data_IF_615146815377
#
_entry.id   IF_615146815377
#
_cell.length_a   1.000
_cell.length_b   1.000
_cell.length_c   1.000
_cell.angle_alpha   90.00
_cell.angle_beta   90.00
_cell.angle_gamma   90.00
#
_symmetry.space_group_name_H-M   'P 1'
#
loop_
_entity.id
_entity.type
_entity.pdbx_description
1 polymer ?
#
# COMPACT_ATOMS: atom_id res chain seq x y z
N UNK A 1 -17.24 12.42 -3.47
CA UNK A 1 -18.26 11.23 -3.32
C UNK A 1 -18.97 11.14 -4.32
N UNK A 2 -19.92 12.40 -5.26
CA UNK A 2 -19.84 12.36 -6.56
C UNK A 2 -19.21 11.35 -7.47
N UNK A 3 -18.05 11.79 -7.66
CA UNK A 3 -17.08 11.17 -8.37
C UNK A 3 -16.94 9.48 -7.91
N UNK A 4 -17.36 9.04 -6.30
CA UNK A 4 -16.58 7.48 -6.07
C UNK A 4 -18.45 6.66 -6.73
N UNK A 5 -18.96 7.16 -6.26
CA UNK A 5 -20.42 6.85 -6.48
C UNK A 5 -20.48 6.34 -8.38
N UNK A 6 -19.78 7.62 -8.88
CA UNK A 6 -20.11 7.55 -10.66
C UNK A 6 -19.10 6.04 -11.16
N UNK A 7 -18.00 6.69 -10.52
CA UNK A 7 -16.80 5.14 -10.41
C UNK A 7 -17.07 4.14 -10.16
N UNK A 8 -17.62 3.62 -9.28
CA UNK A 8 -18.64 2.64 -9.05
C UNK A 8 -19.52 1.86 -9.71
N UNK A 9 -20.11 2.86 -10.10
CA UNK A 9 -21.19 2.33 -10.91
C UNK A 9 -21.12 1.59 -12.71
N UNK A 10 -20.31 2.48 -13.04
CA UNK A 10 -19.75 2.94 -14.45
C UNK A 10 -18.46 1.86 -14.54
N UNK A 11 -18.02 1.51 -15.94
CA UNK A 11 -17.05 1.14 -16.72
C UNK A 11 -15.81 1.73 -16.18
N UNK A 12 -14.53 1.15 -16.17
CA UNK A 12 -13.53 1.30 -15.24
C UNK A 12 -13.04 2.80 -16.69
N UNK A 13 -13.08 2.43 -17.73
CA UNK A 13 -13.14 3.00 -19.21
C UNK A 13 -13.71 3.99 -19.54
N UNK A 14 -14.75 4.52 -19.03
CA UNK A 14 -15.75 5.90 -19.15
C UNK A 14 -15.07 7.24 -18.25
N UNK A 15 -14.28 7.14 -17.51
CA UNK A 15 -14.06 8.07 -16.12
C UNK A 15 -12.71 8.26 -16.92
N UNK A 16 -12.14 7.55 -16.40
CA UNK A 16 -10.82 7.94 -15.61
C UNK A 16 -9.64 7.10 -16.01
N UNK A 17 -10.13 5.97 -16.55
CA UNK A 17 -8.24 5.09 -17.18
C UNK A 17 -7.70 5.24 -18.27
N UNK A 18 -8.03 6.49 -19.15
CA UNK A 18 -7.58 7.37 -20.10
C UNK A 18 -6.91 8.01 -19.94
N UNK A 19 -6.57 8.92 -18.66
CA UNK A 19 -5.73 9.43 -17.62
C UNK A 19 -5.15 8.93 -16.95
N UNK A 20 -4.78 7.88 -16.27
CA UNK A 20 -3.97 6.85 -15.31
C UNK A 20 -2.63 7.01 -16.08
N UNK A 21 -2.34 6.69 -17.23
CA UNK A 21 -1.27 7.34 -17.69
C UNK A 21 -0.32 8.53 -17.25
N UNK A 22 -1.20 9.62 -17.68
CA UNK A 22 -0.95 10.81 -17.31
C UNK A 22 -0.32 11.05 -16.14
N UNK A 23 -1.04 10.34 -15.03
CA UNK A 23 -1.01 10.40 -13.59
C UNK A 23 0.28 9.46 -13.17
N UNK A 24 0.38 8.27 -13.58
CA UNK A 24 1.52 7.74 -13.51
C UNK A 24 3.14 8.53 -13.70
N UNK A 25 2.98 9.25 -15.45
CA UNK A 25 4.02 10.01 -15.77
C UNK A 25 4.27 10.63 -14.67
N UNK A 26 3.34 11.74 -13.82
CA UNK A 26 3.49 12.81 -13.47
C UNK A 26 3.71 12.44 -11.89
N UNK A 27 3.70 11.17 -11.13
CA UNK A 27 4.28 10.51 -10.10
C UNK A 27 6.34 10.26 -10.24
N UNK A 28 6.48 9.66 -11.38
CA UNK A 28 7.67 9.26 -11.83
C UNK A 28 8.65 10.92 -12.10
N UNK A 29 7.76 11.64 -12.71
CA UNK A 29 8.41 12.99 -12.77
C UNK A 29 9.13 14.19 -11.70
N UNK A 30 8.05 13.59 -10.77
CA UNK A 30 7.98 13.79 -9.32
C UNK A 30 9.09 13.53 -8.40
N UNK A 31 8.95 12.16 -8.55
CA UNK A 31 10.04 10.99 -7.70
C UNK A 31 11.41 11.23 -8.27
N UNK A 32 11.44 11.54 -9.74
CA UNK A 32 12.80 12.15 -10.11
C UNK A 32 13.15 13.64 -9.80
N UNK A 33 12.25 14.36 -9.50
CA UNK A 33 12.67 15.75 -9.47
C UNK A 33 12.95 16.36 -7.88
N UNK A 34 12.13 15.41 -7.45
CA UNK A 34 12.50 15.59 -5.20
C UNK A 34 14.12 14.68 -5.54
N UNK A 35 14.09 13.49 -6.16
CA UNK A 35 15.46 13.09 -6.44
C UNK A 35 16.52 13.98 -6.50
N UNK A 36 16.35 14.64 -7.92
CA UNK A 36 17.45 15.54 -7.88
C UNK A 36 17.89 16.69 -7.21
N UNK A 37 16.36 17.59 -6.95
CA UNK A 37 16.71 18.43 -5.55
C UNK A 37 17.37 18.29 -4.86
N UNK A 38 17.10 16.67 -3.93
CA UNK A 38 18.01 16.40 -2.88
C UNK A 38 19.63 16.03 -3.14
N UNK A 39 19.53 15.53 -4.24
CA UNK A 39 21.20 15.03 -4.79
C UNK A 39 21.99 16.46 -5.29
N UNK A 40 21.25 17.54 -5.73
CA UNK A 40 22.05 18.85 -6.07
C UNK A 40 21.86 19.79 -4.70
N UNK A 41 21.46 19.43 -4.06
CA UNK A 41 21.13 20.16 -2.33
C UNK A 41 20.51 21.38 -2.75
N UNK A 42 19.63 21.20 -3.12
CA UNK A 42 18.61 22.45 -3.49
C UNK A 42 17.78 22.40 -2.20
N UNK A 43 18.16 23.83 -1.54
CA UNK A 43 17.47 24.86 -0.06
C UNK A 43 18.14 24.36 1.16
N UNK A 44 19.74 23.78 0.98
CA UNK A 44 20.64 23.79 1.72
C UNK A 44 20.59 22.39 2.69
N UNK A 45 19.39 21.70 2.31
CA UNK A 45 19.27 20.66 3.43
C UNK A 45 20.21 19.56 2.94
N UNK A 46 20.43 18.94 4.41
CA UNK A 46 21.50 17.62 4.16
C UNK A 46 21.01 16.72 4.82
N UNK A 47 21.45 15.65 3.74
CA UNK A 47 20.09 14.45 4.08
C UNK A 47 20.77 13.66 5.37
N UNK A 48 20.47 13.35 6.16
CA UNK A 48 21.13 12.30 7.82
C UNK A 48 21.51 11.49 7.34
N UNK A 49 22.39 10.96 7.78
CA UNK A 49 23.33 10.07 8.05
C UNK A 49 22.56 8.47 8.15
N UNK A 50 22.63 7.82 8.12
CA UNK A 50 22.04 6.58 8.78
C UNK A 50 22.24 5.84 9.74
N UNK A 51 21.32 5.11 10.30
CA UNK A 51 21.64 5.06 12.17
C UNK A 51 20.75 3.72 11.70
N UNK A 52 21.23 2.96 13.02
CA UNK A 52 20.62 1.72 13.27
C UNK A 52 19.78 2.08 14.49
N UNK A 53 19.65 3.76 15.13
CA UNK A 53 18.98 4.02 16.54
C UNK A 53 17.92 4.20 16.27
N UNK A 54 16.88 3.72 17.27
CA UNK A 54 15.37 3.85 17.53
C UNK A 54 14.99 5.13 16.92
N UNK A 55 14.86 6.18 16.12
CA UNK A 55 14.72 7.82 16.00
C UNK A 55 13.42 8.13 16.53
N UNK A 56 12.36 6.86 16.08
CA UNK A 56 10.68 7.09 16.46
C UNK A 56 10.91 8.18 17.99
N UNK A 57 10.04 8.82 17.89
CA UNK A 57 9.96 10.10 18.99
C UNK A 57 9.54 9.33 20.38
N UNK A 58 8.45 8.25 20.35
CA UNK A 58 8.17 7.93 21.58
C UNK A 58 9.07 6.23 21.61
N UNK A 59 10.24 5.93 20.73
CA UNK A 59 10.86 4.44 20.89
C UNK A 59 9.82 3.63 20.71
N UNK A 60 9.11 3.75 19.76
CA UNK A 60 8.31 2.55 19.69
C UNK A 60 8.77 1.77 18.93
N UNK A 61 8.59 0.44 19.22
CA UNK A 61 9.59 -1.01 18.60
C UNK A 61 9.50 -0.75 16.82
N UNK A 62 10.53 -0.50 16.31
CA UNK A 62 10.78 -0.55 15.05
C UNK A 62 10.45 -1.59 14.27
N UNK A 63 10.38 -2.75 14.46
CA UNK A 63 10.37 -4.25 13.85
C UNK A 63 9.50 -4.22 13.16
N UNK A 64 7.69 -4.32 13.95
CA UNK A 64 6.37 -4.24 13.80
C UNK A 64 5.81 -2.93 13.07
N UNK A 65 6.13 -2.42 13.57
CA UNK A 65 5.93 -1.09 12.86
C UNK A 65 6.34 -0.44 11.69
N UNK A 66 7.31 -0.78 11.05
CA UNK A 66 7.64 -0.70 9.85
C UNK A 66 7.08 -1.17 8.75
N UNK A 67 6.96 -2.68 9.16
CA UNK A 67 6.64 -3.11 7.87
C UNK A 67 4.85 -3.08 7.73
N UNK A 68 4.03 -3.05 8.68
CA UNK A 68 2.67 -2.19 9.10
C UNK A 68 2.33 -1.05 8.60
N UNK A 69 3.43 0.31 9.11
CA UNK A 69 3.01 1.45 8.77
C UNK A 69 3.69 1.72 7.42
N UNK A 70 4.50 1.29 6.84
CA UNK A 70 5.12 1.52 5.53
C UNK A 70 4.42 0.66 4.19
N UNK A 71 2.98 0.29 4.46
CA UNK A 71 2.27 -0.94 4.56
C UNK A 71 2.48 -1.07 2.60
N UNK A 72 1.90 -0.46 1.73
CA UNK A 72 2.03 -0.41 0.47
C UNK A 72 3.33 -0.46 -0.42
N UNK A 73 4.22 0.26 0.30
CA UNK A 73 5.96 0.27 -0.08
C UNK A 73 6.70 -1.18 0.33
N UNK A 74 6.39 -2.00 1.17
CA UNK A 74 6.60 -3.22 1.68
C UNK A 74 6.30 -4.03 1.10
N UNK A 75 5.17 -4.42 1.67
CA UNK A 75 4.02 -5.72 0.56
C UNK A 75 2.62 -5.24 0.66
N UNK A 76 1.69 -5.35 -0.17
CA UNK A 76 0.43 -5.04 -0.20
C UNK A 76 -0.57 -6.11 -0.36
N UNK A 77 -1.40 -6.35 0.80
CA UNK A 77 -3.07 -7.04 0.62
C UNK A 77 -3.79 -6.69 -0.65
N UNK A 78 -4.10 -5.23 -0.56
CA UNK A 78 -4.75 -4.72 -1.43
C UNK A 78 -4.36 -4.92 -3.12
N UNK A 79 -3.22 -4.70 -3.10
CA UNK A 79 -2.78 -4.82 -4.29
C UNK A 79 -3.44 -6.60 -5.30
N UNK A 80 -3.24 -7.36 -3.87
CA UNK A 80 -4.28 -8.57 -4.63
C UNK A 80 -5.71 -9.05 -4.49
N UNK A 81 -6.19 -7.89 -4.24
CA UNK A 81 -7.45 -7.91 -4.69
C UNK A 81 -8.11 -7.02 -5.56
N UNK A 82 -7.31 -5.98 -6.31
CA UNK A 82 -7.20 -5.66 -7.67
C UNK A 82 -6.66 -6.62 -8.53
N UNK A 83 -5.58 -7.58 -8.34
CA UNK A 83 -5.12 -8.41 -9.58
C UNK A 83 -5.83 -9.03 -10.47
N UNK A 84 -7.17 -9.45 -9.98
CA UNK A 84 -7.93 -10.36 -10.63
C UNK A 84 -8.56 -9.00 -11.72
N UNK A 85 -8.66 -8.27 -11.64
CA UNK A 85 -9.26 -6.84 -12.63
C UNK A 85 -8.59 -6.81 -13.29
N UNK A 86 -6.90 -6.15 -13.34
CA UNK A 86 -5.73 -6.49 -14.37
C UNK A 86 -5.55 -7.15 -14.89
N UNK A 87 -5.45 -8.27 -14.27
CA UNK A 87 -5.37 -9.62 -15.47
C UNK A 87 -6.19 -9.94 -16.40
N UNK A 88 -7.26 -9.51 -16.28
CA UNK A 88 -8.49 -9.49 -17.03
C UNK A 88 -8.28 -8.34 -18.53
N UNK A 89 -7.48 -7.37 -17.74
CA UNK A 89 -6.95 -6.57 -19.09
C UNK A 89 -5.99 -6.57 -19.44
N UNK A 90 -5.28 -7.54 -19.36
CA UNK A 90 -3.83 -7.97 -20.14
C UNK A 90 -4.40 -8.63 -21.70
N UNK A 91 -3.47 -8.28 -22.61
CA UNK A 91 -3.61 -8.71 -23.76
C UNK A 91 -2.35 -9.98 -24.19
N UNK A 92 -1.87 -10.01 -23.19
CA UNK A 92 -0.55 -11.12 -23.26
C UNK A 92 -0.32 -11.01 -22.44
N UNK A 93 -0.01 -12.61 -21.49
CA UNK A 93 1.11 -13.01 -20.20
C UNK A 93 2.36 -12.53 -19.80
N UNK A 94 2.99 -11.80 -20.85
CA UNK A 94 4.25 -11.61 -21.05
C UNK A 94 4.19 -10.26 -19.87
N UNK A 95 3.48 -9.61 -20.26
CA UNK A 95 2.75 -8.15 -20.04
C UNK A 95 2.97 -8.84 -18.26
N UNK A 96 2.19 -9.25 -17.87
CA UNK A 96 2.25 -9.88 -16.04
C UNK A 96 3.60 -9.45 -15.36
N UNK A 97 4.84 -9.73 -16.09
CA UNK A 97 6.05 -9.31 -15.73
C UNK A 97 6.30 -7.97 -14.97
N UNK A 98 6.23 -6.71 -16.36
CA UNK A 98 6.05 -5.76 -15.95
C UNK A 98 5.01 -4.77 -15.26
N UNK A 99 4.06 -5.41 -15.41
CA UNK A 99 2.66 -5.02 -15.07
C UNK A 99 2.32 -5.20 -13.30
N UNK A 100 2.90 -6.68 -12.45
CA UNK A 100 2.65 -7.08 -11.61
C UNK A 100 3.91 -6.40 -10.74
N UNK A 101 5.67 -7.43 -11.42
CA UNK A 101 6.18 -7.20 -10.70
C UNK A 101 6.70 -5.59 -10.61
N UNK A 102 6.68 -5.34 -12.00
CA UNK A 102 7.75 -4.04 -12.39
C UNK A 102 6.81 -2.86 -11.49
N UNK A 103 5.35 -2.67 -11.41
CA UNK A 103 4.77 -1.80 -10.96
C UNK A 103 4.82 -1.85 -9.15
N UNK A 104 5.17 -2.62 -8.68
CA UNK A 104 5.47 -3.09 -7.47
C UNK A 104 6.89 -2.27 -7.16
N UNK A 105 8.33 -2.42 -8.29
CA UNK A 105 9.15 -2.62 -7.55
C UNK A 105 9.04 -0.64 -8.07
N UNK A 106 8.99 -0.35 -8.78
CA UNK A 106 8.35 0.85 -9.53
C UNK A 106 7.80 2.13 -8.10
N UNK A 107 6.52 1.40 -7.75
CA UNK A 107 6.44 2.04 -6.37
C UNK A 107 6.95 1.92 -4.54
N UNK A 108 7.92 0.81 -4.84
CA UNK A 108 9.00 0.69 -3.77
C UNK A 108 9.92 2.22 -3.83
N UNK A 109 10.65 2.30 -5.19
CA UNK A 109 11.43 3.43 -5.57
C UNK A 109 11.00 4.74 -5.11
N UNK A 110 9.45 5.08 -5.63
CA UNK A 110 8.97 6.17 -5.06
C UNK A 110 8.37 6.21 -3.56
N UNK A 111 8.41 5.12 -2.96
CA UNK A 111 8.45 4.74 -1.80
C UNK A 111 9.44 5.83 -0.89
N UNK A 112 10.69 5.20 -1.20
CA UNK A 112 11.80 5.09 -0.73
C UNK A 112 12.72 6.74 -0.81
N UNK A 113 12.25 7.51 -1.94
CA UNK A 113 11.98 8.88 -2.38
C UNK A 113 11.70 9.40 -1.68
N UNK A 114 9.97 9.44 -1.26
CA UNK A 114 9.36 9.99 -0.31
C UNK A 114 9.73 10.31 1.19
N UNK A 115 10.23 8.93 1.54
CA UNK A 115 10.72 8.54 3.15
C UNK A 115 12.18 9.38 3.42
N UNK A 116 12.86 9.29 2.06
CA UNK A 116 13.98 10.33 2.15
C UNK A 116 13.88 12.28 2.26
N UNK A 117 12.95 12.27 1.60
CA UNK A 117 12.48 13.64 1.13
C UNK A 117 12.14 14.13 2.21
N UNK A 118 11.00 13.64 3.68
CA UNK A 118 10.67 13.86 4.31
C UNK A 118 11.70 13.42 5.24
N UNK A 119 12.76 13.26 5.89
CA UNK A 119 13.60 13.28 6.71
C UNK A 119 14.88 14.27 6.51
N UNK A 120 14.91 14.79 5.19
CA UNK A 120 15.74 15.47 4.46
C UNK A 120 15.18 17.07 4.53
N UNK A 121 14.48 17.22 3.98
CA UNK A 121 13.45 18.47 3.66
C UNK A 121 13.03 19.53 5.12
N UNK A 122 12.96 18.56 6.48
CA UNK A 122 12.42 19.24 7.30
C UNK A 122 13.27 18.71 8.44
N UNK A 123 14.91 18.54 8.19
CA UNK A 123 15.87 18.53 8.93
C UNK A 123 15.62 17.75 9.82
N UNK A 124 14.55 16.32 9.94
CA UNK A 124 14.43 15.05 10.53
C UNK A 124 13.36 14.77 11.09
N UNK A 125 13.44 14.02 11.96
CA UNK A 125 11.92 13.36 12.48
C UNK A 125 10.76 14.59 13.19
N UNK A 126 11.49 15.36 14.15
CA UNK A 126 10.76 16.48 14.72
C UNK A 126 10.16 17.31 13.83
N UNK A 127 10.85 18.06 13.28
CA UNK A 127 10.26 19.07 11.89
C UNK A 127 8.90 18.66 11.06
N UNK A 128 9.42 17.12 10.58
CA UNK A 128 8.42 16.38 9.79
C UNK A 128 7.01 16.66 10.51
N UNK A 129 6.72 16.11 12.11
CA UNK A 129 6.12 15.52 12.95
C UNK A 129 4.99 17.13 12.91
N UNK A 130 6.17 18.14 13.11
CA UNK A 130 5.50 19.57 13.55
C UNK A 130 4.84 19.57 11.86
N UNK A 131 5.31 19.51 10.95
CA UNK A 131 4.63 20.32 9.53
C UNK A 131 3.36 19.49 8.80
N UNK A 132 3.92 17.68 9.69
CA UNK A 132 2.23 16.98 9.42
C UNK A 132 1.11 17.58 10.34
N UNK A 133 1.71 18.15 11.33
CA UNK A 133 0.49 18.21 12.59
C UNK A 133 -0.21 20.00 11.73
N UNK A 134 0.64 20.96 11.15
CA UNK A 134 0.30 21.67 10.87
C UNK A 134 -0.30 21.94 9.29
N UNK A 135 0.37 21.19 8.20
CA UNK A 135 0.13 21.56 6.98
C UNK A 135 -1.09 20.15 6.42
N UNK A 136 -0.94 19.26 7.34
CA UNK A 136 -1.37 17.86 6.81
C UNK A 136 -0.56 16.69 6.01
N UNK A 137 -0.91 15.64 5.32
CA UNK A 137 0.00 15.12 4.47
C UNK A 137 0.21 15.69 2.99
N UNK A 138 -0.84 16.18 2.85
CA UNK A 138 -0.98 16.71 1.80
C UNK A 138 -0.16 18.22 1.45
N UNK A 139 -0.37 19.11 2.53
CA UNK A 139 0.60 20.59 2.69
C UNK A 139 2.33 20.09 2.54
N UNK A 140 2.64 18.62 3.03
CA UNK A 140 3.85 18.28 3.34
C UNK A 140 3.81 17.96 1.84
N UNK A 141 3.80 17.16 1.48
CA UNK A 141 3.65 16.88 -0.11
C UNK A 141 3.80 18.06 -0.98
N UNK A 142 2.98 18.93 -0.82
CA UNK A 142 3.22 20.49 -1.47
C UNK A 142 4.49 21.24 -1.15
N UNK A 143 4.78 20.89 0.09
CA UNK A 143 6.21 22.16 0.39
C UNK A 143 7.23 21.32 -0.19
N UNK A 144 7.49 20.17 0.08
CA UNK A 144 8.47 19.59 -0.20
C UNK A 144 8.35 19.64 -1.76
N UNK A 145 7.53 19.30 -2.47
CA UNK A 145 7.83 19.31 -4.33
C UNK A 145 8.10 20.84 -4.54
N UNK A 146 7.47 22.03 -3.80
CA UNK A 146 8.06 23.27 -4.42
C UNK A 146 8.90 23.92 -3.71
N UNK A 147 9.38 23.12 -3.03
CA UNK A 147 10.51 23.46 -2.09
C UNK A 147 12.09 22.87 -2.69
N UNK A 148 12.32 21.59 -3.73
CA UNK A 148 13.26 21.01 -4.18
C UNK A 148 12.86 21.18 -5.48
N UNK A 149 11.84 21.36 -6.03
CA UNK A 149 11.59 21.40 -7.70
C UNK A 149 12.03 22.81 -8.08
N UNK A 150 11.98 23.85 -6.72
CA UNK A 150 11.80 25.33 -7.64
C UNK A 150 10.00 25.75 -7.37
N UNK A 151 10.29 27.34 -7.44
CA UNK A 151 9.24 28.22 -7.78
C UNK A 151 8.93 28.34 -9.45
N UNK A 152 10.16 27.85 -10.15
CA UNK A 152 10.36 28.48 -11.47
C UNK A 152 9.76 27.66 -12.40
N UNK A 153 8.60 27.58 -12.73
CA UNK A 153 8.05 27.08 -13.69
C UNK A 153 8.00 27.93 -14.90
N UNK A 154 6.58 27.37 -16.08
CA UNK A 154 6.15 28.24 -17.19
C UNK A 154 5.30 28.57 -16.45
N UNK A 155 5.51 30.03 -17.17
CA UNK A 155 4.55 31.07 -16.65
C UNK A 155 4.11 31.91 -15.14
N UNK A 156 4.97 31.43 -14.21
CA UNK A 156 5.02 31.67 -13.20
C UNK A 156 4.21 30.60 -12.09
N UNK A 157 3.89 29.79 -12.57
CA UNK A 157 3.60 28.28 -12.00
C UNK A 157 4.82 27.94 -11.42
N UNK A 158 4.69 27.16 -10.13
CA UNK A 158 5.75 26.29 -10.36
C UNK A 158 5.04 24.75 -10.57
N UNK A 159 6.22 24.08 -11.24
CA UNK A 159 5.95 22.98 -11.84
C UNK A 159 5.44 21.80 -10.57
N UNK A 160 6.93 22.14 -9.42
CA UNK A 160 6.42 20.99 -8.34
C UNK A 160 4.87 21.66 -7.97
N UNK A 161 4.70 22.39 -7.17
CA UNK A 161 3.33 23.06 -6.95
C UNK A 161 2.25 21.72 -7.38
N UNK A 162 2.38 22.13 -8.82
CA UNK A 162 1.26 22.00 -10.13
C UNK A 162 1.22 19.86 -9.72
N UNK A 163 2.47 19.58 -9.52
CA UNK A 163 2.69 18.08 -9.78
C UNK A 163 2.40 17.81 -8.27
N UNK A 164 2.50 18.52 -7.27
CA UNK A 164 2.11 17.67 -5.76
C UNK A 164 0.93 17.95 -5.65
N UNK A 165 -0.38 18.95 -6.47
CA UNK A 165 -1.73 18.88 -6.12
C UNK A 165 -2.00 17.72 -6.98
N UNK A 166 -1.37 17.51 -8.07
CA UNK A 166 -2.10 16.59 -9.07
C UNK A 166 -2.08 15.29 -8.76
N UNK A 167 -0.76 14.46 -7.79
CA UNK A 167 0.02 13.85 -6.99
C UNK A 167 -1.44 13.63 -5.82
N UNK A 168 -1.57 14.40 -5.28
CA UNK A 168 -1.96 14.41 -3.58
C UNK A 168 -3.59 14.00 -3.77
N UNK A 169 -4.57 14.53 -4.85
CA UNK A 169 -5.54 14.43 -5.42
C UNK A 169 -5.99 13.18 -6.27
N UNK A 170 -5.08 12.93 -7.19
CA UNK A 170 -5.46 12.02 -8.04
C UNK A 170 -4.87 10.40 -7.79
N UNK A 171 -3.74 10.50 -7.00
CA UNK A 171 -4.04 9.07 -6.19
C UNK A 171 -4.91 8.70 -5.28
N UNK A 172 -5.27 9.38 -4.22
CA UNK A 172 -6.42 8.92 -3.43
C UNK A 172 -7.62 8.81 -4.37
N UNK A 173 -8.05 9.38 -5.46
CA UNK A 173 -9.08 9.45 -6.25
C UNK A 173 -9.11 8.08 -6.93
N UNK A 174 -7.70 7.71 -7.94
CA UNK A 174 -7.40 6.54 -8.22
C UNK A 174 -7.66 5.23 -7.52
N UNK A 175 -7.12 5.36 -5.96
CA UNK A 175 -7.14 4.11 -5.66
C UNK A 175 -8.54 4.10 -5.02
N UNK A 176 -9.15 4.74 -4.52
CA UNK A 176 -10.96 4.89 -4.16
C UNK A 176 -11.19 4.55 -4.84
N UNK A 177 -11.62 4.73 -6.41
CA UNK A 177 -12.35 4.26 -7.50
C UNK A 177 -11.83 2.46 -7.37
N UNK A 178 -10.78 2.19 -7.28
CA UNK A 178 -10.46 0.98 -7.66
C UNK A 178 -10.72 0.00 -5.98
N UNK A 179 -10.54 0.49 -4.71
CA UNK A 179 -11.30 0.50 -3.85
C UNK A 179 -12.74 -0.32 -3.58
N UNK A 180 -13.41 1.00 -4.06
CA UNK A 180 -14.63 0.28 -3.87
C UNK A 180 -15.32 -0.34 -5.29
N UNK A 181 -14.75 -0.51 -5.93
CA UNK A 181 -15.31 -1.48 -7.52
C UNK A 181 -14.49 -2.74 -7.03
N UNK A 182 -13.18 -2.92 -6.24
CA UNK A 182 -12.75 -4.42 -5.72
C UNK A 182 -13.83 -4.90 -4.45
N UNK A 183 -14.21 -3.68 -3.38
CA UNK A 183 -14.98 -4.04 -2.78
C UNK A 183 -16.39 -4.76 -3.33
N UNK A 184 -16.86 -3.84 -3.82
CA UNK A 184 -18.47 -4.04 -4.24
C UNK A 184 -18.62 -5.82 -5.08
N UNK A 185 -17.07 -5.72 -6.00
CA UNK A 185 -17.09 -7.28 -6.82
C UNK A 185 -16.97 -8.12 -5.13
N UNK A 186 -15.92 -8.24 -4.42
CA UNK A 186 -15.90 -9.08 -3.64
C UNK A 186 -17.47 -9.31 -2.38
N UNK A 187 -18.12 -8.36 -2.39
CA UNK A 187 -18.98 -8.48 -1.36
C UNK A 187 -20.32 -9.36 -2.68
N UNK A 188 -20.06 -8.60 -3.57
CA UNK A 188 -21.22 -9.50 -4.51
C UNK A 188 -21.04 -10.84 -4.83
N UNK A 189 -19.67 -11.03 -4.86
CA UNK A 189 -19.46 -13.03 -5.27
C UNK A 189 -19.50 -13.57 -3.50
N UNK A 190 -19.43 -13.18 -2.73
CA UNK A 190 -19.76 -13.37 -1.23
C UNK A 190 -21.31 -13.92 -1.26
N UNK A 191 -22.19 -12.68 -1.38
CA UNK A 191 -23.75 -12.70 -1.39
C UNK A 191 -24.42 -13.65 -2.53
N UNK A 192 -23.76 -13.62 -3.38
CA UNK A 192 -24.15 -14.51 -4.99
C UNK A 192 -24.80 -13.52 -5.44
N UNK A 193 -24.54 -11.90 -5.81
CA UNK A 193 -25.40 -11.36 -6.29
C UNK A 193 -24.84 -10.76 -7.75
N UNK A 194 -25.69 -11.17 -8.81
CA UNK A 194 -25.01 -10.76 -9.84
C UNK A 194 -25.14 -9.32 -10.37
N UNK A 195 -24.13 -9.00 -10.76
CA UNK A 195 -23.61 -7.45 -11.56
C UNK A 195 -24.09 -6.66 -12.11
N UNK A 196 -24.74 -7.48 -13.49
CA UNK A 196 -25.81 -7.30 -14.50
C UNK A 196 -26.29 -6.02 -14.53
N UNK A 197 -27.38 -5.93 -13.37
CA UNK A 197 -28.36 -4.97 -13.78
C UNK A 197 -28.35 -3.91 -12.66
N UNK A 198 -28.18 -2.80 -13.16
CA UNK A 198 -27.59 -1.43 -12.53
C UNK A 198 -28.59 -1.47 -10.85
N UNK A 199 -29.66 -2.05 -11.02
CA UNK A 199 -30.28 -2.05 -9.32
C UNK A 199 -29.39 -2.86 -8.08
N UNK A 200 -29.03 -4.43 -9.12
CA UNK A 200 -28.34 -4.97 -8.15
C UNK A 200 -26.64 -4.19 -7.52
N UNK A 201 -26.31 -3.98 -8.49
CA UNK A 201 -25.07 -2.91 -8.66
C UNK A 201 -25.54 -1.89 -7.42
N UNK A 202 -26.19 -1.09 -7.64
CA UNK A 202 -26.91 0.09 -6.58
C UNK A 202 -26.82 -0.36 -5.04
N UNK A 203 -27.63 -1.82 -4.82
CA UNK A 203 -27.64 -2.44 -3.88
C UNK A 203 -26.47 -2.55 -2.92
N UNK A 204 -25.81 -2.86 -3.66
CA UNK A 204 -24.38 -3.69 -2.95
C UNK A 204 -23.44 -2.02 -2.86
N UNK A 205 -23.74 -0.71 -3.91
CA UNK A 205 -22.73 0.21 -3.70
C UNK A 205 -23.09 1.51 -2.99
N UNK A 206 -24.27 1.53 -2.70
CA UNK A 206 -25.22 2.73 -2.05
C UNK A 206 -24.26 2.08 -0.44
N UNK A 207 -24.82 1.68 0.39
CA UNK A 207 -24.61 0.95 1.57
C UNK A 207 -22.76 0.93 1.65
N UNK A 208 -22.01 0.40 0.79
CA UNK A 208 -20.39 0.35 1.22
C UNK A 208 -20.10 1.45 0.92
N UNK A 209 -20.76 3.02 -0.07
CA UNK A 209 -20.10 4.72 -0.20
C UNK A 209 -20.87 4.99 0.65
N UNK A 210 -22.14 4.72 1.61
CA UNK A 210 -22.19 5.74 2.69
C UNK A 210 -21.64 4.83 4.38
N UNK A 211 -20.72 3.77 3.77
CA UNK A 211 -19.90 3.38 5.53
C UNK A 211 -18.69 3.66 5.04
N UNK A 212 -18.24 4.27 3.36
CA UNK A 212 -16.97 4.90 3.45
C UNK A 212 -17.27 6.32 3.86
N UNK A 213 -18.56 7.11 3.47
CA UNK A 213 -18.46 8.24 3.93
C UNK A 213 -18.67 8.55 5.51
N UNK A 214 -19.22 7.50 6.63
CA UNK A 214 -19.09 8.09 7.73
C UNK A 214 -17.83 7.50 8.03
N UNK A 215 -16.73 6.58 7.39
CA UNK A 215 -15.51 6.49 8.13
C UNK A 215 -14.53 7.90 7.66
N UNK A 216 -14.67 8.16 6.26
CA UNK A 216 -13.87 9.41 6.07
C UNK A 216 -14.15 10.65 6.89
N UNK A 217 -15.11 10.71 7.90
CA UNK A 217 -15.48 11.56 8.86
C UNK A 217 -14.34 11.11 10.43
N UNK A 218 -14.00 9.91 10.12
CA UNK A 218 -13.26 9.99 11.04
C UNK A 218 -11.64 10.08 10.92
N UNK A 219 -11.05 10.62 12.17
CA UNK A 219 -9.64 10.50 12.49
C UNK A 219 -8.58 9.66 11.56
N UNK A 220 -8.03 10.12 10.28
CA UNK A 220 -6.92 9.65 9.62
C UNK A 220 -5.88 8.87 9.96
N UNK A 221 -5.42 8.86 11.02
CA UNK A 221 -4.43 8.24 11.95
C UNK A 221 -5.07 6.70 12.48
N UNK A 222 -6.26 6.79 12.81
CA UNK A 222 -7.56 5.63 13.13
C UNK A 222 -7.58 4.85 12.01
N UNK A 223 -8.17 5.54 10.95
CA UNK A 223 -8.00 4.86 9.37
C UNK A 223 -7.25 4.33 9.05
N UNK A 224 -5.80 4.97 9.12
CA UNK A 224 -4.74 4.48 8.56
C UNK A 224 -4.10 3.17 9.50
N UNK A 225 -4.35 3.49 10.72
CA UNK A 225 -3.91 2.23 11.35
C UNK A 225 -4.85 0.87 11.11
N UNK A 226 -6.13 0.98 10.77
CA UNK A 226 -6.82 -0.65 10.97
C UNK A 226 -6.57 -1.03 9.29
N UNK A 227 -6.37 0.32 8.68
CA UNK A 227 -6.06 -0.49 7.21
C UNK A 227 -4.65 -1.12 7.16
N UNK A 228 -3.81 -0.29 7.69
CA UNK A 228 -2.22 -0.52 7.63
C UNK A 228 -2.44 -1.90 7.91
N UNK A 229 -2.55 -2.45 9.29
CA UNK A 229 -2.79 -3.74 9.54
C UNK A 229 -3.74 -4.85 9.00
N UNK A 230 -4.70 -4.80 8.33
CA UNK A 230 -5.46 -4.97 7.76
C UNK A 230 -5.48 -5.44 6.12
N UNK A 231 -4.39 -4.68 5.77
CA UNK A 231 -3.77 -4.85 4.91
C UNK A 231 -2.93 -6.06 4.35
N UNK A 232 -1.68 -5.73 5.60
CA UNK A 232 -0.61 -7.12 5.90
C UNK A 232 -1.21 -8.25 6.59
N UNK A 233 -2.50 -8.08 7.15
CA UNK A 233 -2.79 -9.41 7.34
C UNK A 233 -3.40 -10.49 5.65
N UNK A 234 -4.20 -9.31 5.11
CA UNK A 234 -4.67 -10.15 3.96
C UNK A 234 -3.22 -10.11 2.77
N UNK A 235 -2.01 -9.51 2.71
CA UNK A 235 -0.80 -9.47 2.59
C UNK A 235 -0.38 -11.09 2.96
N UNK A 236 -0.09 -11.42 4.02
CA UNK A 236 0.13 -12.95 4.27
C UNK A 236 -0.68 -13.70 4.02
N UNK A 237 -2.26 -13.48 4.12
CA UNK A 237 -2.24 -15.04 3.82
C UNK A 237 -2.42 -15.53 2.26
N UNK A 238 -2.40 -14.06 1.70
CA UNK A 238 -1.97 -14.33 0.12
C UNK A 238 -0.66 -14.83 -0.19
N UNK A 239 -0.12 -14.40 0.55
CA UNK A 239 1.24 -15.39 0.41
C UNK A 239 1.57 -16.37 0.81
N UNK A 240 0.94 -16.84 1.49
CA UNK A 240 0.46 -18.17 1.85
C UNK A 240 -0.33 -19.33 0.83
N UNK A 241 -0.83 -18.47 0.33
CA UNK A 241 -2.47 -19.00 -0.71
C UNK A 241 -1.34 -19.08 -2.26
N UNK A 242 -0.31 -18.49 -2.62
CA UNK A 242 0.68 -18.25 -3.61
C UNK A 242 1.79 -19.45 -3.48
N UNK A 243 2.17 -19.52 -1.99
CA UNK A 243 2.55 -20.70 -2.07
C UNK A 243 2.52 -21.76 -2.03
N UNK A 244 0.99 -21.80 -1.56
CA UNK A 244 0.45 -23.35 -1.62
C UNK A 244 -0.06 -23.54 -3.12
N UNK A 245 -0.60 -22.16 -3.78
CA UNK A 245 -0.24 -22.38 -5.84
C UNK A 245 0.64 -22.97 -6.40
N UNK A 246 1.88 -22.68 -5.73
CA UNK A 246 3.31 -22.40 -6.53
C UNK A 246 3.98 -23.99 -6.61
N UNK A 247 3.56 -24.27 -5.17
CA UNK A 247 3.71 -25.96 -4.80
C UNK A 247 3.03 -26.79 -5.25
N UNK A 248 1.99 -26.59 -5.68
CA UNK A 248 0.44 -27.43 -5.99
C UNK A 248 0.90 -27.33 -8.00
N UNK A 249 1.03 -26.33 -8.39
CA UNK A 249 0.96 -26.09 -10.28
C UNK A 249 2.51 -26.22 -10.78
N UNK A 250 3.65 -26.66 -9.46
CA UNK A 250 4.93 -26.38 -10.22
C UNK A 250 5.69 -27.59 -9.25
N UNK A 251 5.73 -28.76 -9.37
CA UNK A 251 5.61 -29.94 -8.82
C UNK A 251 6.81 -30.17 -8.99
N UNK A 252 8.06 -30.03 -8.35
CA UNK A 252 9.42 -30.54 -8.29
C UNK A 252 10.04 -28.85 -8.24
N UNK A 253 9.85 -27.94 -8.56
CA UNK A 253 10.28 -26.57 -8.24
C UNK A 253 10.45 -26.01 -7.14
N UNK A 254 11.63 -25.60 -6.87
CA UNK A 254 11.64 -24.68 -5.60
C UNK A 254 10.74 -23.14 -5.62
N UNK A 255 10.33 -22.99 -6.92
CA UNK A 255 9.62 -21.94 -7.08
C UNK A 255 8.61 -21.40 -6.02
N UNK A 256 8.10 -22.44 -4.87
CA UNK A 256 7.38 -22.03 -3.84
C UNK A 256 7.93 -20.92 -2.97
N UNK A 257 9.30 -21.10 -2.83
CA UNK A 257 10.14 -20.51 -1.60
C UNK A 257 10.12 -18.88 -2.16
N UNK A 258 9.82 -18.63 -2.92
CA UNK A 258 9.72 -16.96 -3.31
C UNK A 258 8.96 -16.56 -2.64
N UNK A 259 7.57 -17.47 -2.40
CA UNK A 259 6.42 -16.98 -1.98
C UNK A 259 6.71 -16.70 -0.07
N UNK A 260 7.05 -18.44 0.08
CA UNK A 260 7.24 -18.87 1.69
C UNK A 260 7.82 -18.21 2.39
N UNK A 261 8.96 -17.68 1.63
CA UNK A 261 10.22 -16.76 3.07
C UNK A 261 9.08 -15.50 3.14
N UNK A 262 8.44 -14.44 2.50
CA UNK A 262 7.71 -13.41 2.77
C UNK A 262 6.50 -14.01 3.79
N UNK A 263 6.21 -15.30 2.94
CA UNK A 263 4.85 -15.69 4.02
C UNK A 263 5.22 -15.66 5.55
N UNK A 264 6.55 -16.73 5.71
CA UNK A 264 7.01 -16.92 7.03
C UNK A 264 7.27 -15.50 7.86
N UNK A 265 8.16 -14.59 7.06
CA UNK A 265 8.50 -13.59 7.47
C UNK A 265 7.10 -12.37 8.47
N UNK A 266 6.27 -12.52 7.43
CA UNK A 266 4.75 -11.71 7.60
C UNK A 266 3.59 -12.22 8.60
N UNK A 267 4.22 -13.63 8.47
CA UNK A 267 3.46 -14.09 10.15
C UNK A 267 3.90 -13.64 11.00
N UNK A 268 5.14 -13.38 11.28
CA UNK A 268 5.80 -12.80 12.60
C UNK A 268 5.36 -11.73 12.51
N UNK A 269 5.59 -10.66 11.68
CA UNK A 269 5.55 -9.37 11.70
C UNK A 269 3.86 -8.91 11.89
N UNK A 270 2.57 -9.87 11.17
CA UNK A 270 1.43 -9.14 11.33
C UNK A 270 1.02 -9.61 12.67
N UNK A 271 1.63 -10.67 13.37
CA UNK A 271 0.78 -11.37 14.68
C UNK A 271 1.37 -10.76 15.48
N UNK A 272 2.91 -10.50 15.64
CA UNK A 272 4.17 -9.15 16.86
C UNK A 272 3.09 -8.06 16.61
N UNK A 273 2.35 -7.37 15.64
CA UNK A 273 2.01 -5.92 15.31
C UNK A 273 0.52 -6.37 16.11
N UNK A 274 -0.15 -7.10 15.69
CA UNK A 274 -1.64 -7.77 16.20
C UNK A 274 -1.32 -7.48 18.03
N UNK A 275 -0.36 -8.35 18.72
CA UNK A 275 -0.35 -8.53 19.85
C UNK A 275 0.42 -7.59 20.73
N UNK A 276 1.14 -6.72 20.11
CA UNK A 276 1.73 -5.53 20.40
C UNK A 276 1.13 -4.37 20.55
N UNK A 277 0.01 -3.75 19.45
CA UNK A 277 -0.43 -2.17 19.63
C UNK A 277 -1.46 -2.07 20.35
N UNK A 278 -1.87 -1.15 20.40
CA UNK A 278 -2.63 -0.49 21.18
C UNK A 278 -4.17 -1.02 21.04
N UNK A 279 -4.49 -0.46 19.60
CA UNK A 279 -5.84 -1.13 19.40
C UNK A 279 -5.76 -2.87 19.09
N UNK A 280 -4.71 -3.55 19.88
CA UNK A 280 -4.79 -4.84 19.29
C UNK A 280 -4.82 -5.47 20.84
N UNK A 281 -3.94 -6.56 21.18
CA UNK A 281 -3.90 -6.56 22.40
C UNK A 281 -2.67 -6.26 23.57
N UNK A 282 -1.86 -5.29 23.15
CA UNK A 282 -1.25 -3.88 23.53
C UNK A 282 0.11 -5.04 25.01
N UNK A 283 0.27 -6.12 24.70
CA UNK A 283 1.21 -6.57 24.78
C UNK A 283 2.56 -6.56 24.65
N UNK A 284 3.38 -6.83 25.94
CA UNK A 284 4.85 -5.71 26.02
C UNK A 284 5.60 -6.94 25.28
N UNK A 285 6.51 -6.25 24.57
CA UNK A 285 7.66 -6.69 23.39
C UNK A 285 8.43 -8.37 24.05
N UNK A 286 8.37 -8.29 25.39
CA UNK A 286 8.64 -9.65 25.84
C UNK A 286 7.91 -10.83 25.86
N UNK A 287 6.83 -10.41 25.11
CA UNK A 287 5.95 -12.03 25.07
C UNK A 287 5.60 -11.54 23.32
N UNK A 288 5.08 -10.84 22.67
CA UNK A 288 4.69 -10.22 21.41
C UNK A 288 6.39 -11.02 20.58
N UNK A 289 7.22 -10.61 20.92
CA UNK A 289 8.55 -10.90 20.10
C UNK A 289 8.31 -12.81 19.67
N UNK A 290 8.80 -13.41 21.22
CA UNK A 290 8.07 -14.67 20.70
C UNK A 290 7.11 -15.28 20.53
N UNK A 291 5.99 -14.87 20.59
CA UNK A 291 4.78 -14.92 20.24
C UNK A 291 4.22 -15.36 18.70
N UNK A 292 5.01 -14.03 18.40
CA UNK A 292 4.91 -13.81 16.46
C UNK A 292 5.99 -14.85 15.75
N UNK A 293 7.20 -14.98 16.19
CA UNK A 293 8.21 -16.26 15.67
C UNK A 293 7.01 -17.39 16.25
N UNK A 294 7.16 -17.49 17.13
CA UNK A 294 5.67 -19.34 17.61
C UNK A 294 4.48 -19.54 16.21
N UNK A 295 3.76 -17.88 16.03
CA UNK A 295 2.95 -18.03 14.97
C UNK A 295 3.57 -18.23 13.55
N UNK A 296 4.67 -17.98 13.54
CA UNK A 296 5.29 -18.11 11.76
C UNK A 296 5.93 -19.73 11.58
N UNK A 297 6.34 -20.31 13.05
CA UNK A 297 6.91 -21.28 13.03
C UNK A 297 5.51 -22.31 12.81
N UNK A 298 4.24 -22.06 13.12
CA UNK A 298 2.93 -22.46 13.44
C UNK A 298 1.96 -22.65 12.16
N UNK A 299 1.87 -21.42 11.11
CA UNK A 299 1.61 -21.54 10.25
C UNK A 299 2.43 -22.39 8.59
N UNK A 300 4.25 -22.24 9.25
CA UNK A 300 4.71 -23.02 8.55
C UNK A 300 4.40 -24.66 8.37
N UNK A 301 4.46 -24.60 9.78
CA UNK A 301 4.21 -26.27 10.42
C UNK A 301 2.79 -26.95 9.41
N UNK A 302 1.56 -26.32 9.48
CA UNK A 302 0.48 -25.73 8.95
C UNK A 302 0.59 -26.22 7.29
N UNK A 303 1.43 -25.63 7.15
CA UNK A 303 1.54 -25.46 5.55
C UNK A 303 2.11 -26.96 5.19
N UNK A 304 3.32 -27.11 5.76
CA UNK A 304 4.40 -28.74 5.37
C UNK A 304 2.98 -29.60 5.89
N UNK A 305 2.12 -29.94 6.88
CA UNK A 305 1.48 -30.87 7.12
C UNK A 305 0.46 -30.84 5.80
N UNK A 306 0.18 -29.91 5.64
CA UNK A 306 -1.29 -30.01 4.87
C UNK A 306 -0.87 -30.30 3.14
N UNK A 307 0.28 -29.51 2.60
CA UNK A 307 1.06 -29.96 1.42
C UNK A 307 2.03 -30.92 1.30
N UNK A 308 2.91 -30.59 2.06
CA UNK A 308 4.14 -31.97 1.48
C UNK A 308 3.99 -33.21 2.36
N UNK A 309 3.37 -33.08 3.90
CA UNK A 309 3.21 -34.65 4.62
C UNK A 309 2.06 -35.33 4.36
N UNK A 310 1.34 -34.72 3.21
CA UNK A 310 0.07 -35.57 2.93
C UNK A 310 0.15 -36.15 2.14
N UNK A 311 0.77 -37.25 1.92
CA UNK A 311 0.69 -38.21 0.34
C UNK A 311 -0.84 -38.00 0.24
N UNK A 312 -1.03 -37.31 -1.42
CA UNK A 312 -1.39 -37.33 -2.39
C UNK A 312 -2.12 -38.59 -2.50
N UNK A 313 -3.38 -39.14 -2.18
CA UNK A 313 -3.72 -40.10 -3.18
C UNK A 313 -4.26 -39.82 -4.55
N UNK A 314 -3.26 -40.11 -5.56
CA UNK A 314 -3.79 -40.10 -6.86
C UNK A 314 -4.75 -40.09 -7.36
#
# INVERSE_FOLDING_TARGET
>A
FIYYTLATLLPIDQIIARFYPLFGICLIVMALGIMGGMLFGVGGHTMPEMTLENLHPQHLPIWPLLFITVACGAVSGFHATQSPIMARCLKDERMGRPVFYGAMVAEGIIALCWAAAGATFYDGTPGLGAALKEAGPGGVVYEVCNGFMGAIGVGGISIGAVLAMLGVIACPITSGDTAFRSARLTLADWLNVPQKESSKRLMIAIPMLAIGLILSQMDFSIIWRYFSWANQTLAMIMLWTGTAYLYLNKPGSYAYVIALVPAIFMSAVTTTYLLQAPEGFGLPTNITYPAGIGFAILFTALFVRAFILRKRTA
#
